data_IF_611886507123
#
_entry.id   IF_611886507123
#
_cell.length_a   1.000
_cell.length_b   1.000
_cell.length_c   1.000
_cell.angle_alpha   90.00
_cell.angle_beta   90.00
_cell.angle_gamma   90.00
#
_symmetry.space_group_name_H-M   'P 1'
#
loop_
_entity.id
_entity.type
_entity.pdbx_description
1 polymer ?
#
# COMPACT_ATOMS: atom_id res chain seq x y z
N UNK A 1 -34.32 -5.68 35.05
CA UNK A 1 -33.34 -4.13 34.98
C UNK A 1 -32.01 -5.22 33.28
N UNK A 2 -32.99 -4.90 32.32
CA UNK A 2 -32.20 -5.41 31.04
C UNK A 2 -31.23 -4.44 30.99
N UNK A 3 -29.93 -4.86 31.21
CA UNK A 3 -28.89 -3.91 30.61
C UNK A 3 -28.75 -4.25 28.93
N UNK A 4 -29.13 -2.80 28.48
CA UNK A 4 -28.23 -3.52 26.82
C UNK A 4 -27.24 -3.20 26.85
N UNK A 5 -26.29 -3.83 27.12
CA UNK A 5 -24.92 -4.19 26.33
C UNK A 5 -24.79 -3.63 25.01
N UNK A 6 -24.46 -2.53 24.83
CA UNK A 6 -24.04 -2.54 23.07
C UNK A 6 -23.55 -2.98 22.58
N UNK A 7 -23.79 -3.88 21.53
CA UNK A 7 -23.47 -5.23 20.90
C UNK A 7 -22.07 -3.97 19.47
N UNK A 8 -21.02 -3.81 19.83
CA UNK A 8 -19.76 -3.32 18.91
C UNK A 8 -19.87 -4.68 17.67
N UNK A 9 -20.64 -3.45 16.32
CA UNK A 9 -20.63 -3.79 15.19
C UNK A 9 -19.24 -3.55 14.80
N UNK A 10 -18.22 -5.13 14.40
CA UNK A 10 -17.23 -4.50 13.52
C UNK A 10 -18.03 -4.54 11.70
N UNK A 11 -17.33 -3.66 11.20
CA UNK A 11 -17.78 -3.76 9.79
C UNK A 11 -16.31 -3.67 8.88
N UNK A 12 -15.99 -4.22 7.89
CA UNK A 12 -14.88 -4.18 6.75
C UNK A 12 -14.59 -2.79 6.10
N UNK A 13 -13.79 -2.28 6.63
CA UNK A 13 -13.18 -1.32 5.35
C UNK A 13 -12.65 -1.36 4.69
N UNK A 14 -12.47 -0.33 3.42
CA UNK A 14 -10.88 -0.97 2.53
C UNK A 14 -9.65 0.14 3.00
N UNK A 15 -8.60 0.20 3.06
CA UNK A 15 -7.67 0.64 3.41
C UNK A 15 -6.72 1.48 1.88
N UNK A 16 -6.77 3.04 1.78
CA UNK A 16 -6.70 2.83 0.86
C UNK A 16 -4.67 4.23 0.84
N UNK A 17 -3.69 3.73 0.19
CA UNK A 17 -2.83 4.68 0.47
C UNK A 17 -2.32 6.07 -0.68
N UNK A 18 -2.29 7.29 0.05
CA UNK A 18 -2.22 8.14 -1.26
C UNK A 18 -1.06 9.13 -1.13
N UNK A 19 -0.51 9.62 -1.69
CA UNK A 19 0.67 10.46 -1.54
C UNK A 19 0.12 11.81 -1.53
N UNK A 20 -0.02 12.38 -0.11
CA UNK A 20 -0.15 13.74 0.14
C UNK A 20 1.09 15.10 -0.21
N UNK A 21 1.78 14.52 0.14
CA UNK A 21 2.83 15.91 -0.64
C UNK A 21 4.15 14.98 -0.83
N UNK A 22 4.67 15.44 -2.46
CA UNK A 22 5.60 14.36 -3.44
C UNK A 22 7.09 15.04 -3.06
N UNK A 23 7.85 13.89 -2.46
CA UNK A 23 9.13 15.06 -2.08
C UNK A 23 9.99 14.71 -3.50
N UNK A 24 10.73 15.79 -3.47
CA UNK A 24 11.66 16.38 -4.16
C UNK A 24 12.48 15.19 -4.98
N UNK A 25 12.58 13.99 -4.35
CA UNK A 25 13.56 12.90 -4.56
C UNK A 25 12.45 11.64 -4.37
N UNK A 26 12.15 10.74 -5.69
CA UNK A 26 11.40 9.56 -5.35
C UNK A 26 12.09 8.70 -5.12
N UNK A 27 12.38 7.89 -4.17
CA UNK A 27 13.34 6.59 -4.40
C UNK A 27 12.07 5.67 -4.20
N UNK A 28 12.19 4.62 -5.09
CA UNK A 28 10.98 3.01 -5.70
C UNK A 28 11.72 1.58 -5.37
N UNK A 29 11.71 1.40 -4.13
CA UNK A 29 12.40 -0.30 -3.78
C UNK A 29 11.23 -0.91 -4.32
N UNK A 30 12.29 -1.97 -5.27
CA UNK A 30 11.52 -3.45 -5.73
C UNK A 30 11.61 -4.34 -5.19
N UNK A 31 10.06 -4.76 -4.36
CA UNK A 31 10.35 -5.40 -3.71
C UNK A 31 10.74 -6.77 -4.01
N UNK A 32 11.93 -7.43 -4.48
CA UNK A 32 12.04 -8.55 -5.25
C UNK A 32 12.78 -9.81 -4.13
N UNK A 33 12.18 -9.49 -2.63
CA UNK A 33 12.67 -10.55 -1.97
C UNK A 33 11.68 -10.75 -0.65
N UNK A 34 11.12 -11.86 -0.97
CA UNK A 34 9.89 -12.48 0.15
C UNK A 34 10.19 -13.55 1.06
N UNK A 35 9.57 -13.08 2.14
CA UNK A 35 9.81 -14.58 3.02
C UNK A 35 8.93 -15.00 2.75
N UNK A 36 8.95 -16.52 3.08
CA UNK A 36 8.15 -17.84 2.51
C UNK A 36 8.02 -18.45 3.50
N UNK A 37 6.97 -19.53 4.08
CA UNK A 37 6.69 -20.76 5.72
C UNK A 37 8.26 -20.93 5.49
N UNK A 38 9.22 -21.51 4.53
CA UNK A 38 11.08 -21.97 4.30
C UNK A 38 11.67 -21.28 3.66
N UNK A 39 12.39 -19.61 4.26
CA UNK A 39 13.16 -19.24 3.46
C UNK A 39 12.74 -17.59 2.74
N UNK A 40 13.48 -17.36 1.87
CA UNK A 40 13.56 -16.28 0.98
C UNK A 40 13.46 -16.45 -0.48
N UNK A 41 12.37 -15.97 -0.82
CA UNK A 41 12.56 -16.44 -2.74
C UNK A 41 12.86 -14.68 -3.26
N UNK A 42 13.61 -14.51 -4.26
CA UNK A 42 14.02 -13.68 -5.30
C UNK A 42 12.84 -13.58 -6.44
N UNK A 43 11.99 -12.63 -6.41
CA UNK A 43 11.50 -12.38 -7.45
C UNK A 43 11.80 -12.03 -8.70
N UNK A 44 11.85 -12.44 -9.97
CA UNK A 44 12.69 -12.39 -11.15
C UNK A 44 11.70 -11.71 -11.81
N UNK A 45 10.55 -11.49 -11.77
CA UNK A 45 9.53 -10.41 -13.15
C UNK A 45 10.30 -9.52 -13.14
N UNK A 46 9.95 -9.61 -14.58
CA UNK A 46 10.81 -8.68 -15.24
C UNK A 46 9.61 -7.08 -15.19
N UNK A 47 10.21 -5.97 -14.42
CA UNK A 47 9.14 -4.75 -14.17
C UNK A 47 9.65 -3.53 -15.09
N UNK A 48 8.99 -3.31 -16.26
CA UNK A 48 9.38 -1.81 -16.57
C UNK A 48 9.06 -1.18 -16.16
N UNK A 49 9.90 -0.07 -16.41
CA UNK A 49 9.41 1.34 -15.61
C UNK A 49 9.96 2.58 -17.07
N UNK A 50 8.59 3.26 -16.98
CA UNK A 50 8.75 4.68 -18.18
C UNK A 50 9.80 5.45 -17.70
N UNK A 51 10.20 6.36 -19.14
CA UNK A 51 11.15 6.95 -18.56
C UNK A 51 10.85 8.77 -17.48
N UNK A 52 9.17 9.00 -17.95
CA UNK A 52 8.23 9.47 -17.21
C UNK A 52 7.82 8.95 -16.50
N UNK A 53 7.28 9.31 -14.90
CA UNK A 53 6.45 8.89 -14.34
C UNK A 53 5.62 9.85 -13.83
N UNK A 54 4.17 9.95 -14.35
CA UNK A 54 3.20 10.38 -13.92
C UNK A 54 2.27 9.76 -12.67
N UNK A 55 2.98 11.16 -11.16
CA UNK A 55 2.49 11.00 -9.94
C UNK A 55 0.81 11.64 -9.55
N UNK A 56 0.28 12.09 -10.60
CA UNK A 56 -0.74 12.68 -10.53
C UNK A 56 -2.11 11.81 -9.89
N UNK A 57 -2.10 10.31 -10.67
CA UNK A 57 -3.12 9.73 -10.14
C UNK A 57 -3.60 8.64 -8.73
N UNK A 58 -2.21 8.79 -8.04
CA UNK A 58 -2.04 8.66 -6.34
C UNK A 58 -1.44 9.85 -5.83
N UNK A 59 -1.29 10.99 -6.23
CA UNK A 59 -1.65 11.81 -5.24
C UNK A 59 -3.23 12.48 -4.79
N UNK A 60 -2.98 12.96 -3.53
CA UNK A 60 -4.43 13.45 -3.00
C UNK A 60 -4.57 14.67 -3.49
N UNK A 61 -5.85 15.00 -4.40
CA UNK A 61 -5.78 16.38 -5.14
C UNK A 61 -5.53 17.60 -4.44
N UNK A 62 -4.67 18.30 -4.83
CA UNK A 62 -4.70 19.81 -4.47
C UNK A 62 -5.44 20.40 -5.10
#
# INVERSE_FOLDING_TARGET
SQENLSKMVCTSSTKQYLISQVPPVLILHLKRFQTQRVGFRKVFKHVSFPMLLNLAPVCTDH
#
